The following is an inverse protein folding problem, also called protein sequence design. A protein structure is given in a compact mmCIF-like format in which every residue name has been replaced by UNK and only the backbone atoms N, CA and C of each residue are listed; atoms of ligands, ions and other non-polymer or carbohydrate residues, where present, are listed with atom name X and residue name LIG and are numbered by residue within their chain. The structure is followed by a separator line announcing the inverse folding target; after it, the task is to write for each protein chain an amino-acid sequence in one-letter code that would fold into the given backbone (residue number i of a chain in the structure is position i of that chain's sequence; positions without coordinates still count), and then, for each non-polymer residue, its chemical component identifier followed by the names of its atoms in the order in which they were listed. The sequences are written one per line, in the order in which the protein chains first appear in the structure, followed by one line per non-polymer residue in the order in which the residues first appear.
data_IF_917005578157
#
_entry.id   IF_917005578157
#
_cell.length_a   1.000
_cell.length_b   1.000
_cell.length_c   1.000
_cell.angle_alpha   90.00
_cell.angle_beta   90.00
_cell.angle_gamma   90.00
#
_symmetry.space_group_name_H-M   'P 1'
#
loop_
_entity.id
_entity.type
_entity.pdbx_description
1 polymer ?
#
# COMPACT_ATOMS: atom_id res chain seq x y z
N UNK A 1 -5.94 15.33 -20.85
CA UNK A 1 -6.69 15.50 -19.76
C UNK A 1 -6.55 16.96 -19.78
N UNK A 2 -7.63 17.69 -19.47
CA UNK A 2 -7.77 18.86 -19.53
C UNK A 2 -8.49 19.04 -17.98
N UNK A 3 -7.37 19.40 -17.00
CA UNK A 3 -7.73 19.93 -15.41
C UNK A 3 -8.28 20.79 -15.51
N UNK A 4 -9.39 21.32 -15.25
CA UNK A 4 -10.00 22.30 -15.09
C UNK A 4 -9.45 23.69 -14.33
N UNK A 5 -9.50 25.11 -15.33
CA UNK A 5 -8.49 25.84 -15.05
C UNK A 5 -8.66 26.79 -13.34
N UNK A 6 -8.26 25.35 -12.17
CA UNK A 6 -8.13 25.83 -11.16
C UNK A 6 -6.42 25.65 -10.86
N UNK A 7 -5.31 26.06 -10.76
CA UNK A 7 -4.11 25.80 -10.33
C UNK A 7 -4.28 25.16 -8.49
N UNK A 8 -5.07 25.15 -7.87
CA UNK A 8 -5.01 24.68 -6.62
C UNK A 8 -5.17 23.30 -7.12
N UNK A 9 -6.30 22.49 -7.91
CA UNK A 9 -6.10 21.33 -7.95
C UNK A 9 -5.22 20.63 -8.94
N UNK A 10 -5.16 21.30 -9.60
CA UNK A 10 -3.76 20.40 -10.47
C UNK A 10 -2.38 20.41 -9.92
N UNK A 11 -1.92 21.37 -8.81
CA UNK A 11 -0.80 21.03 -7.26
C UNK A 11 -1.59 20.16 -6.54
N UNK A 12 -2.84 19.68 -5.89
CA UNK A 12 -3.39 18.91 -5.25
C UNK A 12 -3.09 17.32 -5.93
N UNK A 13 -3.77 17.29 -7.08
CA UNK A 13 -3.35 16.18 -7.88
C UNK A 13 -1.85 15.65 -8.06
N UNK A 14 -0.86 16.65 -8.53
CA UNK A 14 0.66 16.01 -8.79
C UNK A 14 0.85 15.54 -7.41
N UNK A 15 0.92 16.14 -6.21
CA UNK A 15 1.40 16.17 -4.95
C UNK A 15 0.90 14.47 -4.55
N UNK A 16 -0.62 14.22 -5.09
CA UNK A 16 -0.83 13.17 -4.46
C UNK A 16 -0.64 11.61 -5.34
N UNK A 17 0.10 11.76 -6.55
CA UNK A 17 0.39 10.97 -7.36
C UNK A 17 2.22 10.79 -6.89
N UNK A 18 2.60 12.20 -6.57
CA UNK A 18 4.16 12.07 -6.20
C UNK A 18 4.20 11.24 -5.11
N UNK A 19 3.20 11.00 -3.90
CA UNK A 19 2.90 10.20 -2.91
C UNK A 19 2.83 9.06 -3.24
N UNK A 20 2.02 8.37 -4.33
CA UNK A 20 1.67 7.05 -5.02
C UNK A 20 3.66 7.07 -5.35
N UNK A 21 4.01 7.87 -6.08
CA UNK A 21 5.57 7.23 -7.02
C UNK A 21 6.50 6.95 -5.72
N UNK A 22 6.37 7.73 -4.41
CA UNK A 22 7.73 7.95 -3.69
C UNK A 22 7.32 6.44 -2.40
N UNK A 23 6.26 6.40 -2.21
CA UNK A 23 6.01 5.03 -1.14
C UNK A 23 5.97 3.90 -1.89
N UNK A 24 5.36 3.79 -3.17
CA UNK A 24 6.32 2.71 -4.18
C UNK A 24 7.36 2.34 -4.25
N UNK A 25 8.35 3.12 -4.74
CA UNK A 25 9.98 3.36 -4.81
C UNK A 25 10.56 2.59 -3.97
N UNK A 26 10.02 3.41 -2.81
CA UNK A 26 10.13 3.11 -0.86
C UNK A 26 9.95 1.38 -0.97
N UNK A 27 9.09 1.08 -1.17
CA UNK A 27 8.43 -0.10 -1.27
C UNK A 27 9.65 -1.29 -1.95
N UNK A 28 9.61 -0.92 -3.33
CA UNK A 28 10.53 -1.66 -4.12
C UNK A 28 12.09 -1.71 -3.57
N UNK A 29 12.32 -0.78 -3.09
CA UNK A 29 13.71 -0.41 -2.31
C UNK A 29 13.94 -1.54 -1.11
N UNK A 30 12.69 -1.17 -0.36
CA UNK A 30 12.50 -2.46 1.21
C UNK A 30 12.51 -4.09 0.40
N UNK A 31 11.79 -4.03 -0.63
CA UNK A 31 11.57 -5.30 -1.11
C UNK A 31 13.20 -5.94 -1.28
N UNK A 32 13.94 -5.22 -1.93
CA UNK A 32 15.12 -5.89 -2.41
C UNK A 32 15.95 -6.18 -1.06
N UNK A 33 15.91 -4.95 -0.42
CA UNK A 33 16.67 -5.38 1.16
C UNK A 33 16.49 -6.43 1.34
N UNK A 34 15.00 -6.81 1.90
CA UNK A 34 14.59 -8.04 2.71
C UNK A 34 14.90 -9.28 1.87
N UNK A 35 14.58 -8.67 0.43
CA UNK A 35 14.97 -10.55 -0.17
C UNK A 35 17.03 -10.65 -0.26
N UNK A 36 17.74 -9.50 -0.09
CA UNK A 36 19.09 -9.65 -0.45
C UNK A 36 19.87 -10.21 1.33
N UNK A 37 18.75 -9.96 2.32
CA UNK A 37 19.10 -10.54 3.75
C UNK A 37 19.15 -12.51 3.54
N UNK A 38 18.44 -12.68 2.62
CA UNK A 38 18.33 -14.23 2.15
C UNK A 38 19.21 -14.84 1.08
N UNK A 39 20.10 -13.58 0.31
CA UNK A 39 21.08 -14.07 -0.67
C UNK A 39 20.67 -14.30 -1.80
N UNK A 40 18.95 -13.29 -2.20
CA UNK A 40 18.47 -13.15 -3.31
C UNK A 40 19.15 -11.60 -4.06
N UNK A 41 19.12 -11.97 -4.90
CA UNK A 41 19.57 -10.59 -5.56
C UNK A 41 18.66 -9.88 -6.51
N UNK A 42 18.95 -8.19 -5.87
CA UNK A 42 17.59 -7.64 -6.70
C UNK A 42 17.13 -7.68 -7.98
N UNK A 43 18.22 -8.29 -8.79
CA UNK A 43 17.64 -8.55 -10.44
C UNK A 43 17.20 -10.45 -10.52
N UNK A 44 17.24 -10.97 -9.58
CA UNK A 44 16.70 -11.77 -9.44
C UNK A 44 14.84 -11.80 -9.13
N UNK A 45 14.71 -10.97 -7.84
CA UNK A 45 13.46 -10.61 -7.60
C UNK A 45 12.77 -9.89 -8.55
N UNK A 46 13.43 -9.29 -9.51
CA UNK A 46 12.55 -7.78 -10.19
C UNK A 46 11.38 -8.14 -11.16
N UNK A 47 11.85 -9.33 -11.72
CA UNK A 47 10.50 -9.99 -12.81
C UNK A 47 9.37 -10.26 -12.14
N UNK A 48 9.35 -10.48 -10.83
CA UNK A 48 8.58 -11.39 -9.40
C UNK A 48 7.96 -9.70 -9.13
N UNK A 49 8.74 -8.86 -8.84
CA UNK A 49 8.46 -7.46 -8.32
C UNK A 49 7.63 -6.78 -9.35
N UNK A 50 8.31 -6.87 -10.32
CA UNK A 50 6.95 -6.20 -11.78
C UNK A 50 5.61 -7.21 -12.00
N UNK A 51 5.85 -8.29 -11.46
CA UNK A 51 4.35 -8.96 -11.50
C UNK A 51 3.72 -8.41 -10.47
N UNK A 52 3.96 -8.40 -9.20
CA UNK A 52 3.05 -7.58 -8.32
C UNK A 52 2.67 -6.46 -8.33
N UNK A 53 3.66 -5.26 -9.07
CA UNK A 53 3.48 -4.19 -9.76
C UNK A 53 2.11 -3.74 -10.70
N UNK A 54 2.10 -5.31 -11.24
CA UNK A 54 1.40 -5.12 -13.11
C UNK A 54 -0.39 -5.36 -11.89
N UNK A 55 -0.72 -5.97 -10.64
CA UNK A 55 -1.74 -6.04 -10.13
C UNK A 55 -2.26 -4.77 -9.91
N UNK A 56 -1.42 -3.19 -9.80
CA UNK A 56 -1.66 -1.98 -9.11
C UNK A 56 -2.70 -1.43 -10.32
N UNK A 57 -2.84 -1.35 -11.26
CA UNK A 57 -4.14 -0.69 -12.43
C UNK A 57 -5.39 -1.09 -11.83
N UNK A 58 -5.48 -2.75 -11.72
CA UNK A 58 -7.17 -3.03 -11.17
C UNK A 58 -7.70 -2.59 -9.92
N UNK A 59 -6.15 -2.46 -8.76
CA UNK A 59 -6.91 -1.71 -7.32
C UNK A 59 -6.59 -0.59 -7.27
N UNK A 60 -6.31 0.25 -8.11
CA UNK A 60 -6.11 1.90 -8.00
C UNK A 60 -7.47 1.74 -8.89
N UNK A 61 -7.73 1.25 -10.02
CA UNK A 61 -9.62 1.89 -10.13
C UNK A 61 -10.67 1.13 -9.16
N UNK A 62 -10.53 0.09 -8.49
CA UNK A 62 -11.32 -0.40 -7.46
C UNK A 62 -11.60 0.26 -6.14
N UNK A 63 -10.00 0.84 -5.96
CA UNK A 63 -10.42 1.93 -4.20
C UNK A 63 -10.95 2.99 -4.95
N UNK A 64 -10.40 3.76 -6.15
CA UNK A 64 -11.35 4.73 -6.55
C UNK A 64 -12.55 4.40 -6.34
N UNK A 65 -13.56 3.85 -6.68
CA UNK A 65 -14.57 3.25 -6.61
C UNK A 65 -15.11 3.30 -5.56
N UNK A 66 -14.66 2.31 -4.68
CA UNK A 66 -14.83 2.35 -3.01
C UNK A 66 -14.99 3.58 -2.39
N UNK A 67 -13.76 4.56 -2.63
CA UNK A 67 -13.31 5.46 -1.86
C UNK A 67 -14.51 6.79 -2.17
N UNK A 68 -14.85 6.72 -3.68
CA UNK A 68 -15.83 7.73 -4.15
C UNK A 68 -17.27 7.39 -3.45
N UNK A 69 -17.84 6.25 -4.19
CA UNK A 69 -18.96 5.32 -2.77
C UNK A 69 -19.25 5.61 -1.59
N UNK A 70 -18.29 4.99 -1.14
CA UNK A 70 -17.48 5.09 0.55
C UNK A 70 -18.47 3.58 0.71
N UNK A 71 -18.14 2.91 0.18
CA UNK A 71 -18.47 1.44 -0.19
C UNK A 71 -17.31 0.71 -0.10
N UNK A 72 -17.37 -0.30 1.00
CA UNK A 72 -15.74 -0.78 1.02
C UNK A 72 -16.15 -2.71 1.34
N UNK A 73 -16.82 -3.34 0.00
CA UNK A 73 -16.64 -4.20 0.31
C UNK A 73 -15.76 -5.26 -0.15
N UNK A 74 -15.17 -6.15 0.92
CA UNK A 74 -14.03 -6.81 1.12
C UNK A 74 -13.88 -7.54 -0.34
N UNK A 75 -14.29 -8.25 -1.45
CA UNK A 75 -14.50 -8.64 -2.09
C UNK A 75 -13.43 -10.03 -2.32
N UNK A 76 -11.87 -9.91 -2.31
CA UNK A 76 -11.00 -10.94 -1.65
C UNK A 76 -10.27 -11.23 -1.13
N UNK A 77 -10.10 -10.06 -0.08
CA UNK A 77 -8.93 -9.80 1.04
C UNK A 77 -9.20 -8.89 1.85
N UNK A 78 -9.75 -8.78 3.25
CA UNK A 78 -10.48 -7.53 4.13
C UNK A 78 -9.19 -7.36 4.66
N UNK A 79 -9.56 -6.32 5.52
CA UNK A 79 -8.12 -5.76 6.05
C UNK A 79 -7.67 -6.18 6.98
N UNK A 80 -8.46 -7.40 7.30
CA UNK A 80 -8.04 -8.55 8.61
C UNK A 80 -6.95 -9.09 7.87
N UNK A 81 -7.47 -9.88 6.88
CA UNK A 81 -5.72 -10.53 5.94
C UNK A 81 -5.05 -9.64 5.80
N UNK A 82 -5.00 -8.93 5.07
CA UNK A 82 -3.90 -7.71 4.84
C UNK A 82 -3.19 -7.06 5.91
N UNK A 83 -3.76 -7.22 7.08
CA UNK A 83 -2.53 -6.88 8.47
C UNK A 83 -2.50 -7.92 8.69
N UNK A 84 -2.49 -9.12 8.65
CA UNK A 84 -1.67 -10.28 8.88
C UNK A 84 -1.00 -10.47 8.22
N UNK A 85 -0.78 -10.46 6.63
CA UNK A 85 0.39 -10.48 5.89
C UNK A 85 1.08 -10.09 6.08
N UNK A 86 0.65 -8.30 6.30
CA UNK A 86 2.05 -6.90 6.58
C UNK A 86 2.67 -7.91 8.32
N UNK A 87 2.16 -8.29 8.63
CA UNK A 87 2.83 -9.09 10.36
C UNK A 87 3.68 -10.03 9.88
N UNK A 88 3.25 -11.02 8.93
CA UNK A 88 4.24 -11.85 8.51
C UNK A 88 5.78 -11.05 7.72
N UNK A 89 5.89 -10.32 6.78
CA UNK A 89 6.24 -9.24 5.92
C UNK A 89 7.35 -8.74 7.31
N UNK A 90 6.22 -8.13 8.22
CA UNK A 90 7.28 -7.21 9.85
C UNK A 90 7.94 -8.55 10.45
N UNK A 91 7.37 -9.28 10.64
CA UNK A 91 8.30 -10.53 11.35
C UNK A 91 9.73 -11.14 10.85
N UNK A 92 9.33 -11.18 9.51
CA UNK A 92 10.89 -10.98 8.81
C UNK A 92 11.76 -10.63 8.46
N UNK A 93 11.56 -9.11 8.41
CA UNK A 93 12.42 -8.16 8.75
C UNK A 93 13.07 -7.84 9.87
N UNK A 94 12.27 -8.20 10.63
CA UNK A 94 12.58 -8.19 12.09
C UNK A 94 13.51 -9.27 12.33
N UNK A 95 13.39 -10.31 11.67
CA UNK A 95 14.64 -11.83 12.25
C UNK A 95 15.78 -11.51 11.46
N UNK A 96 15.57 -11.01 10.28
CA UNK A 96 16.53 -10.35 9.49
C UNK A 96 17.74 -9.06 9.45
N UNK A 97 17.61 -8.56 10.25
CA UNK A 97 18.11 -7.16 10.85
C UNK A 97 18.28 -6.09 9.81
N UNK A 98 16.81 -6.14 8.61
CA UNK A 98 15.98 -5.14 7.75
C UNK A 98 15.44 -3.93 8.87
N UNK A 99 15.72 -2.90 8.28
CA UNK A 99 14.57 -1.69 8.74
C UNK A 99 13.45 -2.07 8.12
N UNK A 100 12.26 -2.08 9.40
CA UNK A 100 10.95 -2.29 8.93
C UNK A 100 10.18 -1.09 9.26
N UNK A 101 10.79 -0.08 9.02
CA UNK A 101 9.65 1.29 9.43
C UNK A 101 8.61 1.35 8.07
N UNK A 102 8.75 0.96 6.64
CA UNK A 102 8.14 1.06 5.86
C UNK A 102 7.25 -0.21 5.96
N UNK A 103 6.97 -1.15 6.44
CA UNK A 103 5.65 -2.11 5.85
C UNK A 103 5.49 -2.05 7.94
N UNK A 104 6.00 -1.25 8.56
CA UNK A 104 5.17 -0.92 10.07
C UNK A 104 4.22 -0.32 10.23
N UNK A 105 4.65 1.26 8.77
CA UNK A 105 3.80 1.95 8.73
C UNK A 105 2.24 1.93 8.04
N UNK A 106 2.29 0.92 7.63
CA UNK A 106 1.23 0.04 6.36
C UNK A 106 0.62 -0.78 7.23
N UNK A 107 1.09 -1.34 8.33
CA UNK A 107 0.79 -2.49 9.20
C UNK A 107 -0.03 -1.64 10.03
N UNK A 108 0.51 -0.27 10.57
CA UNK A 108 -0.02 0.57 12.17
C UNK A 108 -1.32 1.06 11.35
N UNK A 109 -1.45 1.78 9.94
CA UNK A 109 -2.44 2.12 9.52
C UNK A 109 -3.85 0.96 9.76
N UNK A 110 -3.48 -0.48 8.64
CA UNK A 110 -4.42 -1.55 9.24
C UNK A 110 -4.68 -1.47 10.13
N UNK A 111 -3.68 -1.76 11.18
CA UNK A 111 -4.31 -2.13 13.19
C UNK A 111 -5.29 -0.88 13.18
N UNK A 112 -4.97 0.48 12.81
CA UNK A 112 -6.08 1.57 13.38
C UNK A 112 -7.69 1.22 12.76
N UNK A 113 -7.61 0.57 11.52
CA UNK A 113 -8.66 0.76 10.86
C UNK A 113 -9.24 -0.71 11.67
N UNK A 114 -8.71 -1.99 11.64
CA UNK A 114 -9.34 -2.55 12.60
C UNK A 114 -10.03 -2.16 14.05
N UNK A 115 -9.25 -1.47 15.24
CA UNK A 115 -9.57 -1.07 16.10
C UNK A 115 -10.51 0.18 15.65
N UNK A 116 -10.95 1.04 14.76
CA UNK A 116 -12.05 1.55 13.99
C UNK A 116 -13.63 0.54 13.38
N UNK A 117 -13.30 -0.88 13.54
CA UNK A 117 -14.26 -1.45 13.41
C UNK A 117 -14.19 -1.85 11.91
N UNK A 118 -13.06 -1.76 11.02
CA UNK A 118 -13.30 -1.86 9.91
C UNK A 118 -12.73 -3.49 9.13
N UNK A 119 -12.58 -4.32 10.27
CA UNK A 119 -11.81 -5.58 10.02
C UNK A 119 -12.56 -6.39 9.37
N UNK A 120 -13.31 -6.31 8.56
CA UNK A 120 -13.71 -7.70 7.42
C UNK A 120 -14.10 -6.28 6.32
N UNK A 121 -14.20 -4.88 6.63
CA UNK A 121 -14.07 -4.25 5.12
C UNK A 121 -12.49 -4.35 4.08
N UNK A 122 -12.98 -4.09 2.51
CA UNK A 122 -11.68 -3.82 1.89
C UNK A 122 -10.78 -2.91 2.59
N UNK A 123 -9.31 -2.91 2.15
CA UNK A 123 -8.18 -2.00 2.84
C UNK A 123 -8.60 -0.65 2.71
N UNK A 124 -9.26 -0.49 1.47
CA UNK A 124 -9.85 1.09 0.72
C UNK A 124 -10.06 1.79 2.17
N UNK A 125 -10.68 0.84 2.86
CA UNK A 125 -12.01 1.94 3.78
C UNK A 125 -10.59 2.47 4.69
N UNK A 126 -9.77 2.32 4.87
CA UNK A 126 -8.31 3.23 5.88
C UNK A 126 -8.49 4.01 5.47
N UNK A 127 -8.80 4.40 3.84
CA UNK A 127 -8.88 5.95 3.17
C UNK A 127 -9.92 7.05 3.82
N UNK A 128 -10.40 6.59 4.84
CA UNK A 128 -11.16 7.54 5.76
C UNK A 128 -10.71 8.01 7.15
N UNK A 129 -9.83 6.90 7.57
CA UNK A 129 -9.16 7.17 8.61
C UNK A 129 -7.95 8.38 8.30
N UNK A 130 -7.38 8.16 7.28
CA UNK A 130 -6.32 9.24 6.52
C UNK A 130 -6.95 10.40 6.48
N UNK A 131 -8.29 10.73 6.55
CA UNK A 131 -9.18 12.13 6.00
C UNK A 131 -9.35 12.71 7.36
N UNK A 132 -9.30 12.19 8.67
CA UNK A 132 -9.58 12.67 10.34
C UNK A 132 -9.65 12.12 11.19
#
# INVERSE_FOLDING_TARGET
MHLGTDPGRAGAHDVALLDILWTALTGVVHAFALAGSEGVTASDLAPYAKGVAALLPDVIDAFAEQVDTGSYPAGGSNLRSAAAIMSHVLEASRSWGVDSTVISAAHEIARRGMAAGYADDSYAHVAELLRG
#
